data_IF_595620550374
#
_entry.id   IF_595620550374
#
_cell.length_a   1.000
_cell.length_b   1.000
_cell.length_c   1.000
_cell.angle_alpha   90.00
_cell.angle_beta   90.00
_cell.angle_gamma   90.00
#
_symmetry.space_group_name_H-M   'P 1'
#
loop_
_entity.id
_entity.type
_entity.pdbx_description
1 polymer ?
#
# COMPACT_ATOMS: atom_id res chain seq x y z
N UNK A 1 2.82 21.96 -58.63
CA UNK A 1 3.22 23.70 -57.75
C UNK A 1 3.67 21.99 -57.06
N UNK A 2 5.68 22.24 -57.43
CA UNK A 2 6.29 22.90 -57.96
C UNK A 2 7.11 23.23 -56.61
N UNK A 3 7.92 22.94 -56.01
CA UNK A 3 9.41 23.20 -55.48
C UNK A 3 9.41 23.66 -54.05
N UNK A 4 10.43 22.79 -53.16
CA UNK A 4 11.33 23.16 -52.32
C UNK A 4 12.04 24.06 -53.02
N UNK A 5 13.30 25.09 -52.29
CA UNK A 5 13.50 24.89 -50.58
C UNK A 5 14.52 26.34 -50.38
N UNK A 6 14.62 26.18 -49.25
CA UNK A 6 15.96 27.51 -48.68
C UNK A 6 16.16 26.69 -47.28
N UNK A 7 17.20 25.71 -47.08
CA UNK A 7 18.66 25.73 -46.79
C UNK A 7 18.84 27.13 -46.40
N UNK A 8 19.85 26.38 -44.97
CA UNK A 8 20.67 27.18 -44.75
C UNK A 8 20.92 27.50 -42.98
N UNK A 9 22.36 27.44 -42.83
CA UNK A 9 22.79 27.20 -41.16
C UNK A 9 22.61 26.56 -39.89
N UNK A 10 23.22 25.73 -39.66
CA UNK A 10 24.68 25.19 -39.28
C UNK A 10 24.67 24.19 -38.55
N UNK A 11 25.44 23.02 -39.26
CA UNK A 11 26.72 22.43 -38.59
C UNK A 11 26.80 22.43 -37.07
N UNK A 12 26.90 21.02 -35.98
CA UNK A 12 27.66 19.76 -36.50
C UNK A 12 28.36 19.40 -35.75
N UNK A 13 28.48 18.22 -34.72
CA UNK A 13 29.96 18.06 -33.88
C UNK A 13 28.98 16.80 -33.41
N UNK A 14 29.13 15.29 -34.07
CA UNK A 14 28.68 14.45 -33.09
C UNK A 14 30.48 13.85 -33.86
N UNK A 15 31.63 12.84 -32.82
CA UNK A 15 32.37 12.15 -32.70
C UNK A 15 32.94 11.92 -31.42
N UNK A 16 32.98 11.02 -30.36
CA UNK A 16 33.87 9.78 -30.64
C UNK A 16 35.18 9.64 -29.60
N UNK A 17 35.26 8.93 -28.94
CA UNK A 17 36.63 8.35 -28.13
C UNK A 17 36.43 8.11 -26.99
N UNK A 18 37.14 6.90 -26.64
CA UNK A 18 38.24 6.47 -25.65
C UNK A 18 37.48 6.69 -24.05
N UNK A 19 37.20 4.82 -24.17
CA UNK A 19 38.25 4.29 -23.01
C UNK A 19 38.90 4.81 -21.75
N UNK A 20 38.78 5.27 -20.62
CA UNK A 20 39.05 5.34 -19.21
C UNK A 20 38.52 4.60 -17.80
N UNK A 21 39.84 3.86 -17.90
CA UNK A 21 39.76 3.03 -16.14
C UNK A 21 40.23 4.18 -15.15
N UNK A 22 39.79 4.29 -14.32
CA UNK A 22 40.13 4.83 -13.14
C UNK A 22 39.52 6.10 -12.24
N UNK A 23 39.30 5.18 -11.26
CA UNK A 23 39.19 5.10 -9.50
C UNK A 23 39.34 7.12 -9.54
N UNK A 24 38.25 7.41 -8.37
CA UNK A 24 38.74 7.89 -7.49
C UNK A 24 37.61 8.66 -6.49
N UNK A 25 36.70 8.22 -5.74
CA UNK A 25 36.31 9.26 -4.41
C UNK A 25 35.46 10.68 -4.62
N UNK A 26 34.28 10.81 -4.13
CA UNK A 26 34.12 11.28 -2.90
C UNK A 26 32.50 11.87 -2.42
N UNK A 27 32.29 11.12 -1.57
CA UNK A 27 31.59 11.88 -0.60
C UNK A 27 29.79 12.06 -0.95
N UNK A 28 28.73 11.27 -1.19
CA UNK A 28 27.49 11.58 -0.98
C UNK A 28 26.37 10.57 -0.58
N UNK A 29 25.75 10.96 0.36
CA UNK A 29 24.70 10.10 1.06
C UNK A 29 24.87 8.63 1.17
N UNK A 30 25.74 7.63 2.08
CA UNK A 30 24.57 7.14 3.50
C UNK A 30 23.14 6.90 2.22
N UNK A 31 23.27 6.45 0.81
CA UNK A 31 22.79 5.48 1.34
C UNK A 31 21.96 4.53 2.31
N UNK A 32 20.95 5.06 3.30
CA UNK A 32 20.51 4.52 4.45
C UNK A 32 19.46 3.86 3.30
N UNK A 33 20.07 2.36 3.94
CA UNK A 33 19.14 0.88 3.92
C UNK A 33 17.99 2.00 4.59
N UNK A 34 17.10 2.29 4.03
CA UNK A 34 15.78 1.73 4.20
C UNK A 34 15.89 0.59 4.53
N UNK A 35 16.07 0.25 5.56
CA UNK A 35 15.34 -0.50 6.38
C UNK A 35 13.71 -1.13 6.02
N UNK A 36 13.78 -1.91 5.04
CA UNK A 36 13.00 -2.49 4.09
C UNK A 36 12.00 -3.48 5.09
N UNK A 37 11.38 -2.60 5.67
CA UNK A 37 10.08 -3.64 7.21
C UNK A 37 10.13 -4.76 6.48
N UNK A 38 10.72 -6.01 6.84
CA UNK A 38 9.69 -7.40 6.35
C UNK A 38 8.29 -6.82 6.83
N UNK A 39 7.66 -6.60 6.06
CA UNK A 39 6.21 -6.10 6.68
C UNK A 39 5.54 -7.28 7.20
N UNK A 40 5.37 -7.61 8.00
CA UNK A 40 4.41 -8.89 8.53
C UNK A 40 3.38 -7.99 8.93
N UNK A 41 2.81 -6.86 8.42
CA UNK A 41 1.83 -5.91 8.58
C UNK A 41 0.77 -6.46 7.62
N UNK A 42 -0.20 -7.07 8.15
CA UNK A 42 -1.06 -7.50 7.55
C UNK A 42 -2.11 -6.52 7.60
N UNK A 43 -3.46 -6.37 6.78
CA UNK A 43 -4.49 -6.13 6.74
C UNK A 43 -6.00 -6.86 7.03
N UNK A 44 -7.01 -6.03 8.02
CA UNK A 44 -8.01 -6.88 7.77
C UNK A 44 -9.30 -6.73 7.51
N UNK A 45 -9.48 -6.89 6.09
CA UNK A 45 -10.43 -6.80 5.19
C UNK A 45 -11.67 -7.30 5.86
N UNK A 46 -12.94 -6.24 5.76
CA UNK A 46 -14.47 -7.40 6.00
C UNK A 46 -15.05 -7.37 4.61
N UNK A 47 -15.58 -8.39 3.96
CA UNK A 47 -15.75 -8.70 2.92
C UNK A 47 -17.38 -8.89 2.90
N UNK A 48 -17.70 -9.77 3.88
CA UNK A 48 -19.47 -9.64 4.09
C UNK A 48 -19.32 -9.70 5.84
N UNK A 49 -20.81 -9.78 6.05
CA UNK A 49 -21.46 -10.19 7.48
C UNK A 49 -22.72 -10.43 7.57
N UNK A 50 -23.17 -11.04 8.63
CA UNK A 50 -24.43 -11.48 8.73
C UNK A 50 -25.18 -10.02 9.87
N UNK A 51 -26.37 -9.64 8.98
CA UNK A 51 -26.67 -8.58 9.75
C UNK A 51 -27.75 -9.01 11.02
N UNK A 52 -28.16 -10.20 11.64
CA UNK A 52 -27.79 -10.50 12.19
C UNK A 52 -27.17 -10.09 13.63
N UNK A 53 -25.71 -10.29 13.45
CA UNK A 53 -24.47 -10.43 14.04
C UNK A 53 -23.98 -9.09 13.65
N UNK A 54 -24.86 -7.65 13.29
CA UNK A 54 -24.39 -6.34 12.84
C UNK A 54 -23.71 -5.91 14.25
N UNK A 55 -24.64 -5.99 15.79
CA UNK A 55 -24.54 -5.08 16.42
C UNK A 55 -23.39 -6.02 17.12
N UNK A 56 -22.66 -7.05 17.18
CA UNK A 56 -21.53 -8.01 17.82
C UNK A 56 -20.35 -7.54 17.04
N UNK A 57 -20.68 -7.63 15.52
CA UNK A 57 -19.12 -7.03 14.60
C UNK A 57 -18.97 -5.49 15.52
N UNK A 58 -20.13 -4.75 15.17
CA UNK A 58 -19.80 -3.27 15.68
C UNK A 58 -19.29 -3.29 17.31
N UNK A 59 -19.46 -4.09 17.98
CA UNK A 59 -18.73 -4.06 19.20
C UNK A 59 -17.65 -4.44 19.05
N UNK A 60 -17.09 -5.50 18.41
CA UNK A 60 -15.46 -5.80 17.97
C UNK A 60 -14.74 -5.13 17.34
N UNK A 61 -15.19 -4.50 16.55
CA UNK A 61 -14.83 -2.96 15.73
C UNK A 61 -14.10 -2.56 16.15
N UNK A 62 -15.25 -1.53 17.57
CA UNK A 62 -14.78 -0.68 18.09
C UNK A 62 -13.86 -1.00 19.81
N UNK A 63 -13.74 -2.63 20.12
CA UNK A 63 -12.58 -2.95 20.68
C UNK A 63 -11.71 -2.94 20.15
N UNK A 64 -10.90 -2.79 19.12
CA UNK A 64 -9.70 -3.28 18.69
C UNK A 64 -9.83 -2.04 17.68
N UNK A 65 -10.40 -1.44 17.48
CA UNK A 65 -10.21 0.19 16.24
C UNK A 65 -10.15 1.36 17.49
N UNK A 66 -11.26 1.16 18.10
CA UNK A 66 -11.46 2.29 19.19
C UNK A 66 -12.28 3.41 18.39
N UNK A 67 -13.01 2.97 17.54
CA UNK A 67 -13.92 4.00 16.83
C UNK A 67 -14.96 4.29 17.28
N UNK A 68 -15.52 5.43 17.44
CA UNK A 68 -16.51 6.07 17.33
C UNK A 68 -17.93 4.94 17.60
N UNK A 69 -18.80 5.05 17.94
CA UNK A 69 -19.99 4.43 17.36
C UNK A 69 -20.89 4.58 16.21
N UNK A 70 -21.00 5.55 15.82
CA UNK A 70 -20.93 6.02 14.21
C UNK A 70 -20.04 5.64 13.16
N UNK A 71 -18.84 5.90 13.81
CA UNK A 71 -17.63 5.15 12.66
C UNK A 71 -17.55 4.23 12.50
N UNK A 72 -17.95 2.91 13.58
CA UNK A 72 -18.00 1.53 13.60
C UNK A 72 -18.78 1.28 12.94
N UNK A 73 -20.10 1.50 12.98
CA UNK A 73 -21.78 1.57 12.36
C UNK A 73 -21.45 1.67 10.96
N UNK A 74 -20.63 2.83 10.42
CA UNK A 74 -20.33 3.23 9.01
C UNK A 74 -19.50 2.50 8.42
N UNK A 75 -18.62 2.04 8.87
CA UNK A 75 -17.48 1.24 8.42
C UNK A 75 -17.96 -0.56 8.07
N UNK A 76 -18.61 -0.84 8.96
CA UNK A 76 -19.23 -2.11 9.14
C UNK A 76 -20.27 -2.06 7.62
N UNK A 77 -21.17 -1.06 7.58
CA UNK A 77 -22.04 -0.76 6.46
C UNK A 77 -21.60 -0.20 5.26
N UNK A 78 -20.20 -0.42 5.30
CA UNK A 78 -19.54 0.45 4.17
C UNK A 78 -18.90 -1.23 3.12
N UNK A 79 -18.90 -2.27 3.98
CA UNK A 79 -18.26 -3.63 3.49
C UNK A 79 -18.51 -3.57 2.03
N UNK A 80 -17.63 -3.81 1.28
CA UNK A 80 -16.08 -4.21 1.52
C UNK A 80 -15.11 -3.28 2.02
N UNK A 81 -14.85 -3.11 3.69
CA UNK A 81 -14.21 -1.87 4.37
C UNK A 81 -13.03 -3.01 4.79
N UNK A 82 -11.88 -1.77 5.27
CA UNK A 82 -10.61 -1.92 5.89
C UNK A 82 -10.77 -2.28 7.72
N UNK A 83 -10.96 -2.94 8.44
CA UNK A 83 -10.94 -2.79 9.84
C UNK A 83 -9.54 -2.48 10.67
N UNK A 84 -8.69 -3.07 10.00
CA UNK A 84 -7.59 -1.87 10.53
C UNK A 84 -6.45 -3.14 9.69
N UNK A 85 -5.37 -1.75 9.70
CA UNK A 85 -4.04 -1.94 8.69
C UNK A 85 -3.20 -2.07 10.37
N UNK A 86 -2.16 -2.74 9.72
CA UNK A 86 -0.68 -2.82 10.57
C UNK A 86 -0.79 -4.72 11.75
N UNK A 87 -1.73 -5.26 11.14
CA UNK A 87 -1.68 -5.94 12.78
C UNK A 87 -0.62 -7.47 12.07
N UNK A 88 0.04 -7.75 12.98
CA UNK A 88 0.62 -8.98 12.96
C UNK A 88 0.07 -10.39 12.73
N UNK A 89 0.30 -11.57 12.13
CA UNK A 89 -0.10 -12.51 11.54
C UNK A 89 -0.64 -13.34 12.30
N UNK A 90 -0.20 -13.33 13.73
CA UNK A 90 -1.07 -13.99 14.72
C UNK A 90 -2.35 -13.28 15.21
N UNK A 91 -2.17 -11.57 15.68
CA UNK A 91 -2.99 -11.11 15.92
C UNK A 91 -4.20 -11.03 14.83
N UNK A 92 -3.66 -10.92 13.27
CA UNK A 92 -4.77 -11.53 12.38
C UNK A 92 -5.73 -12.61 12.59
N UNK A 93 -4.99 -13.42 12.37
CA UNK A 93 -5.66 -15.14 12.65
C UNK A 93 -6.75 -15.25 13.75
N UNK A 94 -6.18 -14.55 15.04
CA UNK A 94 -7.18 -14.30 16.11
C UNK A 94 -8.42 -13.62 15.82
N UNK A 95 -8.46 -12.32 15.25
CA UNK A 95 -9.36 -11.30 14.67
C UNK A 95 -10.14 -12.34 14.16
N UNK A 96 -9.39 -12.90 12.64
CA UNK A 96 -10.47 -13.36 12.04
C UNK A 96 -11.42 -14.59 12.47
N UNK A 97 -10.89 -15.52 13.29
CA UNK A 97 -11.39 -16.40 13.53
C UNK A 97 -12.68 -15.77 14.55
N UNK A 98 -12.20 -14.64 15.77
CA UNK A 98 -13.36 -14.25 16.57
C UNK A 98 -14.47 -13.91 15.50
N UNK A 99 -14.05 -12.83 14.27
CA UNK A 99 -15.19 -11.98 13.53
C UNK A 99 -15.68 -13.06 12.80
N UNK A 100 -15.43 -14.82 12.29
CA UNK A 100 -16.02 -15.55 11.78
C UNK A 100 -17.08 -16.36 12.69
N UNK A 101 -16.39 -16.38 14.54
CA UNK A 101 -17.23 -16.89 14.87
C UNK A 101 -18.92 -16.38 15.61
N UNK A 102 -18.67 -14.94 15.17
CA UNK A 102 -19.60 -14.03 15.27
C UNK A 102 -20.75 -13.87 13.64
N UNK A 103 -20.28 -14.45 12.85
CA UNK A 103 -20.80 -14.38 11.49
C UNK A 103 -20.02 -13.56 10.58
N UNK A 104 -19.04 -12.60 10.79
CA UNK A 104 -18.15 -11.58 9.56
C UNK A 104 -17.62 -12.50 8.79
N UNK A 105 -16.84 -12.31 7.83
CA UNK A 105 -16.46 -12.82 6.88
C UNK A 105 -14.72 -11.82 6.90
N UNK A 106 -14.08 -11.87 7.58
CA UNK A 106 -12.57 -10.95 7.41
C UNK A 106 -11.10 -12.00 6.83
N UNK A 107 -11.18 -11.15 6.00
CA UNK A 107 -9.98 -11.63 5.48
C UNK A 107 -8.33 -10.94 5.41
N UNK A 108 -7.59 -11.64 5.79
CA UNK A 108 -6.06 -10.97 5.82
C UNK A 108 -5.51 -10.53 4.60
N UNK A 109 -5.52 -9.21 4.16
CA UNK A 109 -4.53 -8.69 2.59
C UNK A 109 -3.23 -8.59 3.30
#
# INVERSE_FOLDING_TARGET
MKESPTVGVIKGGAAAGLAGMGMKGSTGAAAKEEKKPEKTVFELKLESYEAASKIKIIKEVRSFTDLGLKEAKDLVEKTPAVLKAGVSKEDAEKIIEKMKAIGAKVVME
#
